data_IF_493384532014
#
_entry.id   IF_493384532014
#
_cell.length_a   1.000
_cell.length_b   1.000
_cell.length_c   1.000
_cell.angle_alpha   90.00
_cell.angle_beta   90.00
_cell.angle_gamma   90.00
#
_symmetry.space_group_name_H-M   'P 1'
#
loop_
_entity.id
_entity.type
_entity.pdbx_description
1 polymer ?
#
# COMPACT_ATOMS: atom_id res chain seq x y z
N UNK A 1 15.41 9.18 7.90
CA UNK A 1 14.56 8.82 9.15
C UNK A 1 13.63 9.52 9.42
N UNK A 2 12.65 9.52 9.45
CA UNK A 2 11.53 10.85 10.32
C UNK A 2 11.25 10.76 11.27
N UNK A 3 11.37 11.12 12.44
CA UNK A 3 11.18 10.69 13.97
C UNK A 3 9.55 11.39 14.12
N UNK A 4 8.79 10.38 14.61
CA UNK A 4 7.41 10.16 14.68
C UNK A 4 7.22 10.01 16.16
N UNK A 5 5.70 10.00 16.87
CA UNK A 5 5.04 9.98 17.67
C UNK A 5 3.94 8.82 17.83
N UNK A 6 4.38 7.21 18.07
CA UNK A 6 2.66 6.56 17.66
C UNK A 6 2.37 5.70 19.33
N UNK A 7 1.72 6.01 19.87
CA UNK A 7 0.86 5.66 20.69
C UNK A 7 1.76 6.07 22.17
N UNK A 8 2.43 7.37 22.20
CA UNK A 8 2.60 7.92 23.16
C UNK A 8 4.51 7.95 22.67
N UNK A 9 5.03 7.11 22.36
CA UNK A 9 6.04 6.33 22.41
C UNK A 9 6.60 7.25 21.34
N UNK A 10 8.47 7.63 21.17
CA UNK A 10 9.16 8.40 19.63
C UNK A 10 9.29 6.76 19.28
N UNK A 11 9.58 7.46 17.74
CA UNK A 11 10.17 6.08 17.04
C UNK A 11 10.81 6.91 15.73
N UNK A 12 12.18 6.70 14.96
CA UNK A 12 12.29 7.16 13.62
C UNK A 12 11.79 6.38 12.92
N UNK A 13 11.09 6.17 11.90
CA UNK A 13 10.72 5.77 10.76
C UNK A 13 11.48 5.94 9.42
N UNK A 14 12.33 4.74 8.70
CA UNK A 14 12.74 5.22 7.54
C UNK A 14 11.67 5.57 6.28
N UNK A 15 12.65 5.87 5.70
CA UNK A 15 12.08 6.58 4.68
C UNK A 15 12.71 6.89 3.11
N UNK A 16 12.65 6.43 1.94
CA UNK A 16 13.15 6.43 1.12
C UNK A 16 12.29 7.33 -0.14
N UNK A 17 12.99 8.37 -0.84
CA UNK A 17 12.43 9.71 -1.34
C UNK A 17 13.07 9.36 -2.94
N UNK A 18 12.47 9.45 -3.80
CA UNK A 18 12.55 9.89 -5.16
C UNK A 18 12.08 10.78 -5.70
N UNK A 19 12.69 11.87 -6.21
CA UNK A 19 11.50 13.02 -6.89
C UNK A 19 12.71 13.20 -8.11
N UNK A 20 12.17 14.19 -9.08
CA UNK A 20 12.35 14.74 -10.44
C UNK A 20 13.77 15.69 -10.06
N UNK A 21 14.36 15.96 -10.79
CA UNK A 21 15.36 17.18 -10.08
C UNK A 21 14.87 18.58 -10.20
N UNK A 22 15.05 19.27 -9.27
CA UNK A 22 14.45 20.98 -9.25
C UNK A 22 13.76 20.89 -8.08
N UNK A 23 13.00 22.20 -7.54
CA UNK A 23 12.53 22.49 -6.03
C UNK A 23 10.93 21.69 -5.75
N UNK A 24 10.20 21.28 -6.86
CA UNK A 24 8.90 21.17 -6.83
C UNK A 24 8.00 22.16 -6.44
N UNK A 25 7.13 22.49 -6.31
CA UNK A 25 6.19 20.81 -5.42
C UNK A 25 5.83 20.07 -6.86
N UNK A 26 5.76 18.58 -6.70
CA UNK A 26 5.50 17.75 -7.27
C UNK A 26 4.14 17.10 -6.86
N UNK A 27 3.31 15.94 -7.50
CA UNK A 27 2.39 15.73 -7.55
C UNK A 27 2.93 14.16 -7.24
N UNK A 28 2.96 13.67 -5.79
CA UNK A 28 3.58 12.57 -4.86
C UNK A 28 2.32 11.73 -4.37
N UNK A 29 3.22 10.42 -4.98
CA UNK A 29 3.14 9.07 -4.67
C UNK A 29 3.72 8.34 -3.12
N UNK A 30 2.57 8.45 -2.21
CA UNK A 30 2.96 7.75 -0.76
C UNK A 30 2.88 6.53 -0.97
N UNK A 31 4.04 5.41 -1.08
CA UNK A 31 3.62 3.82 -1.55
C UNK A 31 4.32 3.21 -0.36
N UNK A 32 3.39 2.34 0.14
CA UNK A 32 3.52 1.12 1.63
C UNK A 32 4.16 0.27 0.63
N UNK A 33 4.76 -0.56 1.87
CA UNK A 33 5.29 -1.97 1.40
C UNK A 33 4.50 -2.90 1.99
N UNK A 34 4.90 -4.45 1.38
CA UNK A 34 3.72 -5.32 1.61
C UNK A 34 4.83 -6.27 3.32
N UNK A 35 3.82 -7.16 3.17
CA UNK A 35 5.06 -7.90 4.26
C UNK A 35 6.18 -8.88 3.57
N UNK A 36 6.58 -9.61 4.60
CA UNK A 36 7.81 -10.28 4.26
C UNK A 36 7.72 -11.68 4.44
N UNK A 37 7.31 -11.79 3.70
CA UNK A 37 6.56 -13.41 3.16
C UNK A 37 5.74 -14.44 4.42
N UNK A 38 5.97 -15.04 4.89
CA UNK A 38 5.72 -15.76 6.25
C UNK A 38 5.50 -14.95 7.47
N UNK A 39 6.42 -14.10 7.29
CA UNK A 39 7.21 -13.17 8.63
C UNK A 39 7.98 -14.25 9.68
N UNK A 40 8.36 -14.66 9.31
CA UNK A 40 9.25 -15.74 10.08
C UNK A 40 10.72 -15.84 10.15
N UNK A 41 11.06 -14.76 8.93
CA UNK A 41 12.55 -14.40 8.94
C UNK A 41 12.96 -12.67 9.25
N UNK A 42 13.28 -12.50 10.49
CA UNK A 42 13.98 -11.57 10.87
C UNK A 42 14.85 -10.57 9.73
N UNK A 43 15.90 -11.20 9.03
CA UNK A 43 16.97 -10.63 8.40
C UNK A 43 15.97 -10.28 7.29
N UNK A 44 14.84 -10.21 6.62
CA UNK A 44 13.99 -10.00 5.69
C UNK A 44 13.12 -8.48 5.71
N UNK A 45 13.03 -8.76 7.85
CA UNK A 45 12.26 -7.37 7.70
C UNK A 45 13.34 -5.92 7.95
N UNK A 46 14.71 -6.01 8.08
CA UNK A 46 15.39 -5.06 7.87
C UNK A 46 15.93 -4.69 6.64
N UNK A 47 15.09 -5.28 5.48
CA UNK A 47 15.20 -5.04 4.09
C UNK A 47 14.48 -3.73 3.78
N UNK A 48 15.26 -2.63 3.02
CA UNK A 48 13.90 -1.63 2.79
C UNK A 48 13.07 -2.23 1.46
N UNK A 49 12.12 -1.54 1.28
CA UNK A 49 11.51 -2.48 -0.15
C UNK A 49 11.44 -0.68 -1.08
N UNK A 50 11.81 -1.22 -2.30
CA UNK A 50 12.29 -0.46 -3.46
C UNK A 50 11.68 -1.25 -4.91
N UNK A 51 10.44 -0.87 -4.99
CA UNK A 51 10.15 -1.00 -6.28
C UNK A 51 10.35 -0.37 -7.47
N UNK A 52 11.67 -0.67 -7.97
CA UNK A 52 12.40 0.35 -8.75
C UNK A 52 11.69 0.49 -10.02
N UNK A 53 11.21 -0.52 -10.59
CA UNK A 53 10.48 0.15 -11.73
C UNK A 53 9.18 0.74 -12.46
N UNK A 54 8.32 0.51 -10.95
CA UNK A 54 7.50 1.47 -10.48
C UNK A 54 8.19 2.75 -9.63
N UNK A 55 8.62 2.67 -9.24
CA UNK A 55 9.49 3.99 -8.94
C UNK A 55 10.18 5.54 -10.16
N UNK A 56 10.05 4.32 -10.75
CA UNK A 56 10.78 4.68 -12.48
C UNK A 56 9.65 5.29 -13.48
N UNK A 57 8.63 4.79 -13.25
CA UNK A 57 7.61 4.39 -13.91
C UNK A 57 7.09 6.12 -13.19
N UNK A 58 6.81 6.53 -12.49
CA UNK A 58 6.57 7.68 -11.44
C UNK A 58 7.23 8.66 -11.71
N UNK A 59 8.56 8.50 -11.50
CA UNK A 59 9.75 9.79 -11.65
C UNK A 59 9.85 10.19 -13.32
N UNK A 60 10.14 9.25 -14.09
CA UNK A 60 9.85 9.54 -15.85
C UNK A 60 8.38 10.30 -16.05
N UNK A 61 7.67 10.84 -15.16
CA UNK A 61 6.35 11.30 -15.38
C UNK A 61 6.53 12.42 -14.40
N UNK A 62 7.38 12.55 -13.62
CA UNK A 62 7.41 14.45 -12.72
C UNK A 62 7.22 14.21 -11.46
N UNK A 63 7.07 12.82 -10.73
CA UNK A 63 6.36 12.74 -10.25
C UNK A 63 7.27 12.22 -8.66
N UNK A 64 7.30 13.31 -7.54
CA UNK A 64 8.28 12.50 -6.12
C UNK A 64 7.33 11.41 -5.47
N UNK A 65 8.21 10.41 -5.71
CA UNK A 65 7.50 8.86 -4.54
C UNK A 65 8.36 8.83 -3.37
N UNK A 66 7.56 8.52 -2.08
CA UNK A 66 7.85 8.64 -1.11
C UNK A 66 7.64 6.91 -0.40
N UNK A 67 8.67 6.26 0.41
CA UNK A 67 8.28 4.85 0.64
C UNK A 67 8.66 5.08 1.90
N UNK A 68 7.67 5.49 2.65
CA UNK A 68 8.26 5.30 3.93
C UNK A 68 7.86 3.27 4.82
N UNK A 69 8.62 2.94 5.46
CA UNK A 69 8.78 1.53 6.14
C UNK A 69 7.92 1.89 7.56
N UNK A 70 7.22 1.50 7.89
CA UNK A 70 6.27 0.79 9.49
C UNK A 70 7.24 0.44 10.05
N UNK A 71 7.44 0.34 11.27
CA UNK A 71 8.11 -0.06 12.45
C UNK A 71 8.72 -1.09 12.87
N UNK A 72 9.93 -1.44 12.53
CA UNK A 72 10.73 -2.90 12.90
C UNK A 72 10.96 -3.40 11.08
N UNK A 73 10.48 -2.18 9.76
CA UNK A 73 10.94 -2.36 8.66
C UNK A 73 11.73 -1.55 8.40
N UNK A 74 12.33 -2.32 7.34
CA UNK A 74 13.29 -0.99 6.40
C UNK A 74 14.36 -0.12 6.98
N UNK A 75 14.72 -0.55 8.53
CA UNK A 75 15.59 0.34 9.50
C UNK A 75 14.79 1.06 9.91
N UNK A 76 13.61 1.40 10.37
CA UNK A 76 12.65 1.90 10.90
C UNK A 76 13.14 0.95 12.35
N UNK A 77 12.77 1.99 13.28
CA UNK A 77 13.08 1.64 14.78
C UNK A 77 11.37 0.78 15.07
N UNK A 78 11.68 0.36 16.77
CA UNK A 78 10.77 -0.40 17.07
C UNK A 78 10.27 -2.11 16.75
N UNK A 79 9.78 -3.10 17.17
CA UNK A 79 9.29 -4.23 17.03
C UNK A 79 8.43 -3.64 15.55
N UNK A 80 8.90 -4.94 14.73
CA UNK A 80 8.11 -5.33 13.76
C UNK A 80 7.14 -6.76 13.94
N UNK A 81 5.50 -5.79 13.74
CA UNK A 81 4.59 -6.23 14.65
C UNK A 81 2.94 -6.21 14.00
N UNK A 82 3.18 -7.00 12.88
CA UNK A 82 1.77 -6.78 12.16
C UNK A 82 1.27 -8.17 11.82
N UNK A 83 0.31 -8.77 13.06
CA UNK A 83 -0.31 -9.52 13.45
C UNK A 83 0.52 -10.62 13.67
N UNK A 84 1.23 -11.13 14.76
CA UNK A 84 1.95 -12.48 15.26
C UNK A 84 0.97 -12.94 16.44
N UNK A 85 1.08 -14.43 16.06
CA UNK A 85 0.78 -14.69 17.47
C UNK A 85 2.12 -15.16 18.84
N UNK A 86 1.63 -15.66 19.52
CA UNK A 86 2.40 -15.91 21.09
C UNK A 86 3.43 -16.61 20.59
N UNK A 87 4.12 -17.51 19.74
CA UNK A 87 4.99 -17.94 19.10
C UNK A 87 5.23 -17.08 17.61
N UNK A 88 6.36 -16.17 17.77
CA UNK A 88 6.73 -15.11 16.63
C UNK A 88 7.33 -15.47 15.57
N UNK A 89 8.30 -16.73 16.06
CA UNK A 89 9.08 -17.64 14.82
C UNK A 89 8.05 -18.45 14.23
N UNK A 90 6.74 -18.44 14.39
CA UNK A 90 5.74 -19.25 13.45
C UNK A 90 5.20 -18.25 12.21
N UNK A 91 5.61 -17.08 12.54
CA UNK A 91 4.89 -16.39 11.28
C UNK A 91 3.71 -15.08 11.83
N UNK A 92 3.25 -14.73 10.71
CA UNK A 92 1.97 -13.98 10.89
C UNK A 92 0.86 -15.04 11.38
N UNK A 93 0.13 -14.58 12.20
CA UNK A 93 -1.15 -15.62 12.27
C UNK A 93 -2.39 -14.96 11.60
N UNK A 94 -3.73 -15.87 11.68
CA UNK A 94 -4.67 -15.73 11.34
C UNK A 94 -5.93 -15.61 11.63
N UNK A 95 -5.14 -15.48 13.67
CA UNK A 95 -5.95 -15.56 13.94
C UNK A 95 -6.92 -13.96 13.94
N UNK A 96 -8.20 -13.93 14.05
CA UNK A 96 -8.73 -12.67 13.45
C UNK A 96 -8.46 -11.37 14.38
N UNK A 97 -8.74 -11.54 15.32
CA UNK A 97 -8.17 -10.38 16.66
C UNK A 97 -7.31 -10.02 16.27
N UNK A 98 -6.30 -11.12 16.54
CA UNK A 98 -4.51 -10.64 16.43
C UNK A 98 -4.33 -9.88 14.74
N UNK A 99 -5.04 -10.56 13.84
CA UNK A 99 -4.12 -9.85 12.50
C UNK A 99 -4.84 -8.55 12.36
N UNK A 100 -6.13 -8.41 12.50
CA UNK A 100 -6.78 -6.91 12.55
C UNK A 100 -5.86 -5.80 13.91
N UNK A 101 -5.42 -6.40 14.52
CA UNK A 101 -4.62 -5.67 15.25
C UNK A 101 -3.46 -5.27 15.19
N UNK A 102 -3.02 -6.34 14.21
CA UNK A 102 -1.59 -6.06 13.45
C UNK A 102 -1.58 -5.14 12.24
N UNK A 103 -2.83 -4.71 11.64
CA UNK A 103 -3.29 -3.82 10.71
C UNK A 103 -3.38 -2.45 11.46
N UNK A 104 -4.41 -2.55 12.48
CA UNK A 104 -4.80 -1.20 13.23
C UNK A 104 -3.27 -0.66 13.50
N UNK A 105 -1.88 -1.50 14.19
CA UNK A 105 -0.89 -1.21 14.84
C UNK A 105 -0.03 -0.40 13.28
N UNK A 106 -0.30 -1.12 12.39
CA UNK A 106 0.09 -1.08 11.28
C UNK A 106 -0.33 0.53 10.62
N UNK A 107 -1.76 0.84 10.57
CA UNK A 107 -2.33 1.89 10.53
C UNK A 107 -1.95 3.07 11.16
N UNK A 108 -2.09 2.98 12.23
CA UNK A 108 -1.25 4.26 13.42
C UNK A 108 0.34 4.54 13.15
N UNK A 109 0.99 4.06 12.53
CA UNK A 109 2.85 4.35 11.82
C UNK A 109 2.40 4.74 10.31
N UNK A 110 1.50 4.55 9.92
CA UNK A 110 0.82 5.37 8.78
C UNK A 110 0.36 7.02 8.99
N UNK A 111 -0.41 6.69 9.85
CA UNK A 111 -1.21 7.87 10.50
C UNK A 111 -0.06 9.12 11.17
N UNK A 112 1.07 8.59 12.07
CA UNK A 112 1.51 9.37 12.66
C UNK A 112 2.99 10.02 11.58
N UNK A 113 2.96 9.21 10.49
CA UNK A 113 4.25 9.84 9.13
C UNK A 113 4.11 10.34 8.41
N UNK A 114 2.31 9.88 7.78
CA UNK A 114 2.12 10.86 6.85
C UNK A 114 2.12 12.13 6.65
N UNK A 115 1.47 13.46 7.83
CA UNK A 115 1.12 14.53 8.06
C UNK A 115 2.97 15.34 7.83
N UNK A 116 4.26 14.02 8.32
CA UNK A 116 5.27 14.93 7.98
C UNK A 116 5.64 14.75 6.70
N UNK A 117 5.96 13.46 6.10
CA UNK A 117 5.69 13.60 4.56
C UNK A 117 4.90 14.71 3.50
N UNK A 118 3.69 15.09 4.07
CA UNK A 118 3.63 16.28 3.01
C UNK A 118 3.74 17.35 3.71
N UNK A 119 4.25 17.73 4.78
CA UNK A 119 4.70 18.93 4.64
C UNK A 119 6.41 19.08 4.37
N UNK A 120 6.94 17.85 3.52
CA UNK A 120 8.09 18.31 2.92
C UNK A 120 7.44 19.40 1.69
N UNK A 121 8.70 20.42 1.60
CA UNK A 121 8.13 21.64 0.27
C UNK A 121 8.12 20.57 -0.93
N UNK A 122 8.96 19.85 -1.47
CA UNK A 122 8.63 19.22 -3.05
C UNK A 122 7.17 19.22 -2.82
N UNK A 123 6.58 18.71 -2.19
CA UNK A 123 5.33 17.63 -1.98
C UNK A 123 4.46 18.81 -2.28
N UNK A 124 3.54 18.42 -3.60
CA UNK A 124 2.44 18.82 -3.65
C UNK A 124 1.01 18.11 -2.97
N UNK A 125 0.45 19.01 -2.00
CA UNK A 125 -0.75 18.56 -0.98
C UNK A 125 -1.55 18.41 -1.99
N UNK A 126 -2.11 19.54 -2.55
CA UNK A 126 -3.18 19.21 -3.61
C UNK A 126 -3.41 17.96 -4.90
N UNK A 127 -1.79 17.71 -5.03
CA UNK A 127 -1.80 16.38 -5.71
C UNK A 127 -0.93 14.96 -5.00
N UNK A 128 -1.66 14.91 -3.82
CA UNK A 128 -0.93 13.39 -3.54
C UNK A 128 -2.11 12.24 -3.93
N UNK A 129 -1.57 10.99 -4.11
CA UNK A 129 -1.93 9.63 -4.34
C UNK A 129 -0.91 8.77 -2.95
N UNK A 130 -2.17 7.40 -2.11
CA UNK A 130 -1.63 6.99 -1.89
C UNK A 130 -1.62 5.87 -2.29
N UNK A 131 -0.76 4.83 -2.31
CA UNK A 131 -0.97 3.18 -2.83
C UNK A 131 -0.29 2.17 -2.29
N UNK A 132 -0.07 0.76 -2.60
CA UNK A 132 0.55 -0.03 -1.91
C UNK A 132 0.70 -1.42 -2.64
N UNK A 133 1.79 -2.11 -2.14
CA UNK A 133 1.83 -3.55 -2.78
C UNK A 133 0.94 -4.42 -1.63
N UNK A 134 -0.24 -5.46 -1.84
CA UNK A 134 -0.24 -6.58 -0.82
C UNK A 134 0.03 -5.90 0.69
N UNK A 135 -0.25 -5.99 1.65
CA UNK A 135 -0.62 -5.63 3.03
C UNK A 135 -0.52 -3.96 2.62
N UNK A 136 0.60 -3.47 2.14
CA UNK A 136 0.69 -2.22 1.38
C UNK A 136 -0.42 -1.52 0.95
N UNK A 137 -1.18 -2.19 0.07
CA UNK A 137 -2.34 -2.12 -1.04
C UNK A 137 -3.59 -2.05 -0.32
N UNK A 138 -3.86 -3.21 0.83
CA UNK A 138 -5.15 -3.04 1.62
C UNK A 138 -5.20 -2.18 3.05
N UNK A 139 -3.79 -1.59 3.34
CA UNK A 139 -3.68 -0.63 4.44
C UNK A 139 -3.65 0.96 3.64
N UNK A 140 -3.14 1.23 2.13
CA UNK A 140 -3.81 2.38 1.63
C UNK A 140 -5.42 2.64 1.40
N UNK A 141 -5.53 1.38 0.88
CA UNK A 141 -7.49 1.55 0.86
C UNK A 141 -8.25 2.24 2.30
N UNK A 142 -7.59 1.12 3.42
CA UNK A 142 -8.00 1.40 4.76
C UNK A 142 -8.08 2.79 5.18
N UNK A 143 -6.35 3.13 4.88
CA UNK A 143 -6.25 4.72 5.21
C UNK A 143 -6.94 5.33 4.71
N UNK A 144 -6.76 5.47 3.66
CA UNK A 144 -7.86 7.12 2.96
C UNK A 144 -9.14 6.51 3.30
N UNK A 145 -10.16 5.55 3.48
CA UNK A 145 -10.92 6.09 4.04
C UNK A 145 -11.29 6.45 5.57
N UNK A 146 -10.07 6.58 6.39
CA UNK A 146 -9.88 7.28 7.84
C UNK A 146 -9.72 8.71 7.03
N UNK A 147 -8.77 9.24 6.19
CA UNK A 147 -8.51 10.13 5.68
C UNK A 147 -8.57 10.83 4.08
N UNK A 148 -10.46 10.67 3.98
CA UNK A 148 -10.90 10.98 2.55
C UNK A 148 -10.79 12.23 1.74
N UNK A 149 -10.11 13.07 2.67
CA UNK A 149 -9.60 14.82 2.17
C UNK A 149 -7.94 14.79 1.57
N UNK A 150 -7.80 13.74 2.05
CA UNK A 150 -5.96 13.81 1.72
C UNK A 150 -5.63 13.74 0.55
N UNK A 151 -5.49 12.34 0.51
CA UNK A 151 -5.29 12.25 -1.68
C UNK A 151 -6.68 12.20 -2.28
N UNK A 152 -5.71 12.20 -3.38
CA UNK A 152 -7.28 12.27 -4.68
C UNK A 152 -7.18 10.78 -5.01
N UNK A 153 -5.93 9.95 -5.44
CA UNK A 153 -5.98 8.67 -5.92
C UNK A 153 -5.97 7.46 -4.71
N UNK A 154 -6.34 6.97 -4.78
CA UNK A 154 -5.52 5.36 -3.86
C UNK A 154 -5.74 3.76 -5.13
N UNK A 155 -4.37 3.54 -4.56
CA UNK A 155 -3.88 2.43 -5.73
C UNK A 155 -3.71 1.73 -4.92
N UNK A 156 -4.24 0.55 -4.84
CA UNK A 156 -4.13 -1.40 -4.35
C UNK A 156 -3.53 -1.83 -5.41
N UNK A 157 -2.35 -2.61 -5.47
CA UNK A 157 -1.58 -3.02 -6.17
C UNK A 157 -1.90 -4.85 -5.04
N UNK A 158 -2.13 -5.64 -5.65
CA UNK A 158 -2.51 -6.93 -5.18
C UNK A 158 -2.90 -6.97 -3.53
N UNK A 159 -3.77 -5.98 -3.07
CA UNK A 159 -4.14 -5.94 -1.64
C UNK A 159 -4.13 -6.96 -0.82
N UNK A 160 -4.40 -7.20 -0.27
CA UNK A 160 -4.70 -8.17 1.41
C UNK A 160 -3.96 -8.36 1.96
N UNK A 161 -4.78 -9.06 3.35
CA UNK A 161 -3.60 -8.84 4.95
C UNK A 161 -3.49 -10.44 5.23
N UNK A 162 -4.11 -11.43 4.85
CA UNK A 162 -4.44 -12.80 5.49
C UNK A 162 -4.26 -13.35 3.56
N UNK A 163 -3.55 -14.13 3.63
CA UNK A 163 -3.68 -15.46 2.76
C UNK A 163 -4.93 -16.16 2.36
N UNK A 164 -5.24 -16.02 0.90
CA UNK A 164 -6.74 -16.87 0.87
C UNK A 164 -6.92 -18.21 1.12
N UNK A 165 -5.62 -19.20 1.48
CA UNK A 165 -5.33 -20.43 1.93
C UNK A 165 -5.89 -20.57 3.18
N UNK A 166 -6.31 -18.77 4.06
CA UNK A 166 -6.77 -19.18 5.39
C UNK A 166 -7.93 -19.05 5.38
N UNK A 167 -8.84 -19.58 6.46
CA UNK A 167 -10.47 -19.95 6.78
C UNK A 167 -10.87 -18.13 6.92
N UNK A 168 -9.77 -17.85 7.64
CA UNK A 168 -10.18 -16.22 8.27
C UNK A 168 -9.72 -15.16 6.94
N UNK A 169 -9.49 -15.84 6.10
CA UNK A 169 -8.97 -14.66 5.27
C UNK A 169 -10.05 -13.92 4.68
N UNK A 170 -11.41 -14.21 4.44
CA UNK A 170 -12.29 -13.70 3.97
C UNK A 170 -12.73 -12.23 5.04
N UNK A 171 -13.33 -12.86 5.74
CA UNK A 171 -13.40 -11.71 7.03
C UNK A 171 -12.10 -10.94 7.01
N UNK A 172 -11.00 -11.02 7.59
CA UNK A 172 -9.93 -9.78 7.47
C UNK A 172 -9.86 -9.16 6.54
N UNK A 173 -9.85 -10.01 5.13
CA UNK A 173 -9.70 -9.00 4.38
C UNK A 173 -11.21 -7.96 3.76
N UNK A 174 -11.94 -8.26 4.06
CA UNK A 174 -13.02 -7.63 3.68
C UNK A 174 -13.16 -6.66 4.55
N UNK A 175 -13.04 -7.12 6.25
CA UNK A 175 -13.03 -5.90 7.36
C UNK A 175 -12.05 -4.47 6.99
N UNK A 176 -10.94 -5.03 6.48
CA UNK A 176 -9.75 -3.55 6.51
C UNK A 176 -10.20 -3.75 5.05
N UNK A 177 -10.81 -4.02 3.77
CA UNK A 177 -10.88 -3.03 2.43
C UNK A 177 -12.34 -2.41 2.75
N UNK A 178 -13.68 -2.59 3.81
CA UNK A 178 -14.64 -1.81 4.07
C UNK A 178 -14.16 -0.37 4.68
N UNK A 179 -12.78 -0.53 5.56
CA UNK A 179 -12.69 0.22 6.13
C UNK A 179 -12.07 1.99 4.82
N UNK A 180 -12.14 1.48 3.90
CA UNK A 180 -11.58 2.16 3.17
C UNK A 180 -12.97 3.39 2.53
N UNK A 181 -14.46 2.63 2.40
CA UNK A 181 -15.39 3.20 1.86
C UNK A 181 -15.49 4.66 2.25
N UNK A 182 -15.28 5.10 3.33
CA UNK A 182 -15.54 6.93 2.73
C UNK A 182 -14.59 7.33 2.33
N UNK A 183 -13.53 7.00 2.11
CA UNK A 183 -12.89 7.39 0.70
C UNK A 183 -13.76 8.33 -0.48
N UNK A 184 -15.11 7.29 -0.46
CA UNK A 184 -15.89 8.15 -1.47
C UNK A 184 -15.57 8.52 -3.04
N UNK A 185 -13.98 8.29 -3.51
CA UNK A 185 -13.68 8.93 -4.37
C UNK A 185 -12.89 7.28 -4.99
N UNK A 186 -13.30 6.98 -6.49
CA UNK A 186 -12.87 6.15 -7.40
C UNK A 186 -11.40 5.36 -6.46
N UNK A 187 -11.18 4.33 -6.01
CA UNK A 187 -9.88 4.10 -6.05
C UNK A 187 -9.52 2.61 -7.25
N UNK A 188 -8.15 2.51 -7.51
CA UNK A 188 -8.08 1.56 -8.54
C UNK A 188 -7.28 0.28 -8.10
N UNK A 189 -7.83 -1.16 -8.24
CA UNK A 189 -7.36 -2.14 -8.11
C UNK A 189 -6.72 -2.76 -8.90
N UNK A 190 -5.60 -3.51 -8.97
CA UNK A 190 -4.70 -4.02 -9.63
C UNK A 190 -4.13 -5.29 -9.12
N UNK A 191 -4.76 -6.80 -9.85
CA UNK A 191 -4.34 -8.03 -9.77
C UNK A 191 -3.67 -8.73 -10.80
N UNK A 192 -3.17 -9.91 -10.32
CA UNK A 192 -2.51 -10.60 -11.64
C UNK A 192 -2.86 -11.86 -11.19
N UNK A 193 -3.18 -13.23 -12.68
CA UNK A 193 -3.69 -14.07 -12.48
C UNK A 193 -1.83 -14.62 -11.80
N UNK A 194 -2.30 -16.23 -11.17
CA UNK A 194 -1.35 -17.00 -10.60
C UNK A 194 -0.96 -16.09 -9.63
N UNK A 195 -1.45 -15.57 -8.39
CA UNK A 195 -1.30 -14.74 -7.35
C UNK A 195 -1.36 -16.12 -6.60
N UNK A 196 0.06 -16.36 -5.53
CA UNK A 196 0.23 -17.26 -4.81
C UNK A 196 -0.23 -16.96 -3.34
N UNK A 197 -1.17 -15.44 -2.98
CA UNK A 197 -1.26 -15.38 -1.88
C UNK A 197 -2.75 -15.00 -1.85
N UNK A 198 -3.40 -14.24 -3.01
CA UNK A 198 -4.39 -13.86 -3.56
C UNK A 198 -4.87 -14.45 -4.61
N UNK A 199 -5.65 -14.94 -5.07
CA UNK A 199 -6.35 -15.55 -6.33
C UNK A 199 -7.22 -14.73 -6.62
N UNK A 200 -7.77 -14.36 -7.51
CA UNK A 200 -8.27 -14.04 -8.44
C UNK A 200 -9.60 -13.86 -8.36
N UNK A 201 -10.09 -15.13 -7.86
CA UNK A 201 -11.58 -15.44 -7.14
C UNK A 201 -11.65 -14.58 -5.72
N UNK A 202 -10.88 -14.86 -4.87
CA UNK A 202 -10.71 -14.57 -3.90
C UNK A 202 -10.65 -12.60 -3.84
N UNK A 203 -9.98 -12.37 -4.18
CA UNK A 203 -10.09 -10.42 -4.77
C UNK A 203 -10.76 -10.33 -5.10
N UNK A 204 -11.62 -10.83 -6.57
CA UNK A 204 -12.80 -10.43 -6.70
C UNK A 204 -13.88 -10.22 -5.88
N UNK A 205 -13.90 -11.01 -5.20
CA UNK A 205 -14.84 -11.36 -4.10
C UNK A 205 -14.91 -10.75 -2.80
N UNK A 206 -13.93 -9.97 -2.46
CA UNK A 206 -13.06 -8.75 -1.51
C UNK A 206 -13.57 -7.11 -2.41
N UNK A 207 -13.66 -7.58 -3.57
CA UNK A 207 -14.00 -5.91 -4.30
C UNK A 207 -15.49 -6.32 -4.52
N UNK A 208 -16.00 -7.21 -4.92
CA UNK A 208 -17.52 -6.80 -4.24
C UNK A 208 -17.86 -6.84 -3.22
N UNK A 209 -17.50 -7.21 -1.85
CA UNK A 209 -17.88 -6.64 -0.89
C UNK A 209 -17.55 -5.82 -0.62
N UNK A 210 -16.45 -4.99 -1.24
CA UNK A 210 -16.36 -3.41 -0.89
C UNK A 210 -16.62 -2.78 -1.72
N UNK A 211 -17.71 -2.94 -3.16
CA UNK A 211 -18.54 -2.10 -3.31
C UNK A 211 -20.08 -2.37 -3.30
N UNK A 212 -20.16 -3.28 -2.45
CA UNK A 212 -21.41 -3.09 -1.76
C UNK A 212 -21.72 -2.61 -0.53
N UNK A 213 -20.62 -2.19 -0.16
CA UNK A 213 -20.78 -1.77 1.85
C UNK A 213 -20.45 0.09 1.10
N UNK A 214 -20.70 0.53 -0.68
CA UNK A 214 -20.62 1.97 -0.92
C UNK A 214 -19.56 2.28 -1.29
N UNK A 215 -18.09 1.10 -1.53
CA UNK A 215 -17.11 2.11 -1.90
C UNK A 215 -17.04 2.25 -3.31
N UNK A 216 -16.47 2.92 -3.83
CA UNK A 216 -16.21 3.47 -5.32
C UNK A 216 -14.65 2.71 -5.81
N UNK A 217 -14.51 2.08 -7.02
CA UNK A 217 -13.17 1.79 -7.75
C UNK A 217 -13.40 0.91 -8.55
N UNK A 218 -12.57 0.78 -9.07
CA UNK A 218 -12.58 0.10 -10.52
C UNK A 218 -11.46 -1.51 -10.32
N UNK A 219 -11.87 -2.28 -11.07
CA UNK A 219 -10.68 -3.97 -10.28
C UNK A 219 -10.09 -3.84 -12.04
N UNK A 220 -8.84 -4.21 -12.27
CA UNK A 220 -8.24 -4.70 -13.44
C UNK A 220 -7.33 -6.16 -12.89
N UNK A 221 -7.75 -6.48 -13.96
CA UNK A 221 -6.96 -7.63 -14.14
C UNK A 221 -5.88 -8.08 -15.01
N UNK A 222 -4.50 -8.76 -14.68
CA UNK A 222 -3.03 -8.55 -15.50
C UNK A 222 -3.30 -10.53 -15.48
N UNK A 223 -2.47 -10.57 -17.14
CA UNK A 223 -1.98 -11.69 -16.72
C UNK A 223 -0.39 -11.73 -16.85
N UNK A 224 0.27 -12.08 -16.08
CA UNK A 224 1.78 -11.78 -15.55
C UNK A 224 2.83 -12.36 -16.99
N UNK A 225 3.32 -11.67 -17.19
CA UNK A 225 4.45 -12.32 -18.32
C UNK A 225 5.00 -13.26 -17.80
N UNK A 226 5.72 -14.50 -18.68
CA UNK A 226 6.39 -15.49 -18.67
C UNK A 226 7.42 -14.77 -17.04
N UNK A 227 7.83 -16.10 -16.03
CA UNK A 227 8.82 -15.38 -14.82
C UNK A 227 8.44 -14.97 -13.54
N UNK A 228 6.90 -14.06 -13.71
CA UNK A 228 5.87 -13.88 -12.88
C UNK A 228 5.02 -14.13 -12.25
N UNK A 229 4.79 -13.96 -11.42
CA UNK A 229 3.65 -14.34 -10.70
C UNK A 229 2.38 -13.14 -10.59
N UNK A 230 0.89 -13.45 -10.20
CA UNK A 230 0.49 -12.40 -10.27
C UNK A 230 0.63 -11.18 -9.14
N UNK A 231 1.58 -11.53 -7.95
CA UNK A 231 1.83 -11.27 -6.92
C UNK A 231 2.63 -9.97 -7.09
N UNK A 232 3.15 -10.20 -8.13
CA UNK A 232 4.89 -9.05 -8.97
C UNK A 232 4.61 -8.59 -10.24
N UNK A 233 2.87 -8.01 -10.40
CA UNK A 233 2.51 -7.28 -10.91
C UNK A 233 3.14 -5.55 -11.33
N UNK A 234 3.62 -5.07 -10.46
CA UNK A 234 4.24 -3.91 -10.23
C UNK A 234 5.39 -3.65 -10.26
N UNK A 235 6.33 -5.01 -10.65
CA UNK A 235 7.68 -4.70 -11.42
C UNK A 235 7.34 -4.92 -12.86
N UNK A 236 6.15 -5.00 -13.41
CA UNK A 236 6.14 -5.21 -14.70
C UNK A 236 4.56 -3.82 -15.60
N UNK A 237 5.53 -2.66 -15.42
CA UNK A 237 4.66 -1.81 -15.74
C UNK A 237 3.71 -1.24 -16.95
N UNK A 238 4.42 -2.37 -18.02
CA UNK A 238 3.39 -2.44 -19.23
C UNK A 238 2.45 -2.77 -19.36
N UNK A 239 1.70 -3.95 -18.25
CA UNK A 239 0.75 -3.89 -18.16
C UNK A 239 -0.63 -3.21 -17.24
N UNK A 240 -0.33 -2.14 -17.09
CA UNK A 240 -0.83 -1.27 -16.13
C UNK A 240 -0.88 -0.11 -16.11
N UNK A 241 0.70 0.38 -17.21
CA UNK A 241 0.71 1.84 -17.88
C UNK A 241 -0.33 2.72 -17.88
N UNK A 242 -1.76 2.16 -19.23
CA UNK A 242 -2.74 2.69 -20.05
C UNK A 242 -3.76 3.19 -18.66
N UNK A 243 -3.62 2.19 -18.49
CA UNK A 243 -5.51 2.22 -17.07
C UNK A 243 -4.59 2.55 -15.88
N UNK A 244 -3.32 3.20 -15.52
CA UNK A 244 -2.94 3.63 -14.46
C UNK A 244 -2.81 5.26 -14.53
N UNK A 245 -2.46 5.11 -15.83
CA UNK A 245 -2.36 6.71 -16.91
C UNK A 245 -3.93 7.61 -16.76
N UNK A 246 -5.01 6.84 -17.26
CA UNK A 246 -6.20 7.00 -17.50
C UNK A 246 -6.90 7.59 -15.95
N UNK A 247 -6.61 6.18 -15.06
CA UNK A 247 -7.14 6.61 -13.57
C UNK A 247 -6.42 7.91 -13.08
N UNK A 248 -5.38 8.01 -13.30
CA UNK A 248 -4.49 9.43 -12.33
C UNK A 248 -5.06 10.79 -12.95
N UNK A 249 -5.25 10.42 -14.27
CA UNK A 249 -5.56 11.63 -15.32
C UNK A 249 -7.18 12.16 -14.66
N UNK A 250 -8.45 11.17 -14.78
CA UNK A 250 -9.62 11.54 -14.24
C UNK A 250 -9.91 11.88 -12.83
N UNK A 251 -8.61 11.42 -11.91
CA UNK A 251 -8.23 12.17 -10.61
C UNK A 251 -7.61 13.36 -10.95
N UNK A 252 -7.37 14.50 -11.66
CA UNK A 252 -6.81 15.43 -11.64
C UNK A 252 -5.47 15.65 -11.76
N UNK A 253 -4.59 14.66 -12.15
CA UNK A 253 -3.18 14.55 -12.55
C UNK A 253 -2.62 15.17 -13.48
N UNK A 254 -1.43 15.12 -13.78
CA UNK A 254 -1.19 16.14 -15.18
C UNK A 254 -1.03 14.82 -15.90
N UNK A 255 -1.26 14.24 -16.90
CA UNK A 255 -0.72 13.33 -17.69
C UNK A 255 0.85 12.87 -17.80
N UNK A 256 1.08 14.42 -18.08
CA UNK A 256 3.00 14.01 -17.54
C UNK A 256 3.40 15.62 -17.49
N UNK A 257 4.14 15.46 -16.09
CA UNK A 257 4.28 16.75 -15.90
C UNK A 257 5.86 17.46 -16.32
N UNK A 258 5.66 18.04 -17.24
CA UNK A 258 6.50 18.94 -18.40
C UNK A 258 7.63 19.47 -17.36
#
# INVERSE_FOLDING_TARGET
MVPVTVDGEQFKLATITYKPAGNGPFPTLIFHHGSTGRGNDPAAFARPYEPTALIRWFTDRGWAVILPSRRGRGGSEGLYDEGFGVNRAAGYTSEETLALAGADRALRDIDAITPLLLAQPFVDRGRVAIGGLSRGGILSIAWTGRHPTVARAAINFVGGWTSDRRSTATSINQNLFRRGVPFGRPSIWLYGENDPFYELAHSRANFAAFKAAGGNGTFHEYAPPSGLNGHQINVAPTLWTSTMETYLVERGFPARCQ
#
